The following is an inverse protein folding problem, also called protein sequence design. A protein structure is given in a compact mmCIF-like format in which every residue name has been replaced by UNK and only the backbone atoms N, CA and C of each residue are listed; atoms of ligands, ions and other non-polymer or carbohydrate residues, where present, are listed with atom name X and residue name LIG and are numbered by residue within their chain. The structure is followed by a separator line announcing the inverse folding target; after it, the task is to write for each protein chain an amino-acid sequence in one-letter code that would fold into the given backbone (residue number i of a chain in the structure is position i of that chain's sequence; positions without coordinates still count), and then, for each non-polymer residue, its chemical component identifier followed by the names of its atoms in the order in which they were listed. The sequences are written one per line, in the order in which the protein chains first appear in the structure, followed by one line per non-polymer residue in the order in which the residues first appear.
data_IF_482775143244
#
_entry.id   IF_482775143244
#
_cell.length_a   1.000
_cell.length_b   1.000
_cell.length_c   1.000
_cell.angle_alpha   90.00
_cell.angle_beta   90.00
_cell.angle_gamma   90.00
#
_symmetry.space_group_name_H-M   'P 1'
#
loop_
_entity.id
_entity.type
_entity.pdbx_description
1 polymer ?
#
# COMPACT_ATOMS: atom_id res chain seq x y z
N UNK A 1 -9.63 -36.95 -16.04
CA UNK A 1 -10.49 -35.53 -15.17
C UNK A 1 -10.37 -36.16 -13.87
N UNK A 2 -10.34 -35.51 -13.04
CA UNK A 2 -10.81 -35.48 -11.57
C UNK A 2 -11.68 -34.68 -11.23
N UNK A 3 -12.91 -35.63 -10.47
CA UNK A 3 -13.70 -34.70 -9.66
C UNK A 3 -13.26 -34.20 -8.36
N UNK A 4 -13.26 -32.92 -8.00
CA UNK A 4 -12.67 -32.34 -6.37
C UNK A 4 -13.91 -31.84 -5.68
N UNK A 5 -14.05 -32.15 -4.82
CA UNK A 5 -14.60 -31.70 -3.68
C UNK A 5 -14.27 -31.52 -2.12
N UNK A 6 -14.55 -30.34 -1.28
CA UNK A 6 -14.26 -30.05 -0.40
C UNK A 6 -15.31 -29.44 0.40
N UNK A 7 -14.99 -29.42 2.05
CA UNK A 7 -15.77 -28.98 2.96
C UNK A 7 -15.31 -28.02 3.63
N UNK A 8 -15.55 -26.69 3.58
CA UNK A 8 -15.28 -25.74 4.43
C UNK A 8 -16.11 -25.29 5.67
N UNK A 9 -15.57 -25.30 6.97
CA UNK A 9 -16.04 -24.76 7.89
C UNK A 9 -15.15 -23.70 8.53
N UNK A 10 -16.12 -22.47 8.68
CA UNK A 10 -15.46 -20.96 9.29
C UNK A 10 -15.64 -21.42 10.64
N UNK A 11 -14.81 -20.81 11.51
CA UNK A 11 -15.08 -21.08 12.88
C UNK A 11 -15.92 -19.30 12.91
N UNK A 12 -17.01 -19.19 13.91
CA UNK A 12 -17.25 -17.72 13.90
C UNK A 12 -16.93 -17.80 15.13
N UNK A 13 -16.65 -16.21 15.04
CA UNK A 13 -16.16 -15.51 16.42
C UNK A 13 -17.23 -15.37 16.85
N UNK A 14 -16.79 -15.51 18.80
CA UNK A 14 -17.96 -15.13 20.04
C UNK A 14 -17.91 -14.05 19.87
N UNK A 15 -19.25 -13.82 20.33
CA UNK A 15 -18.95 -12.25 21.00
C UNK A 15 -18.66 -11.80 22.36
N UNK A 16 -18.47 -12.79 22.98
CA UNK A 16 -17.51 -12.60 24.46
C UNK A 16 -16.11 -12.62 23.90
N UNK A 17 -15.56 -13.24 22.83
CA UNK A 17 -14.18 -13.17 22.10
C UNK A 17 -13.96 -11.69 21.79
N UNK A 18 -14.74 -11.28 20.84
CA UNK A 18 -14.94 -9.94 20.17
C UNK A 18 -15.30 -8.71 21.18
N UNK A 19 -15.76 -8.76 22.60
CA UNK A 19 -15.71 -7.99 23.71
C UNK A 19 -14.20 -7.71 24.57
N UNK A 20 -13.97 -8.95 24.40
CA UNK A 20 -12.14 -9.06 25.38
C UNK A 20 -11.44 -8.79 24.17
N UNK A 21 -11.60 -9.31 22.85
CA UNK A 21 -10.35 -8.54 22.00
C UNK A 21 -10.56 -6.77 21.93
N UNK A 22 -11.53 -6.07 22.17
CA UNK A 22 -11.86 -4.99 22.47
C UNK A 22 -11.32 -4.56 23.65
N UNK A 23 -11.54 -4.80 25.02
CA UNK A 23 -11.10 -4.20 25.74
C UNK A 23 -9.85 -4.28 26.39
N UNK A 24 -8.90 -5.50 25.74
CA UNK A 24 -7.53 -5.88 25.25
C UNK A 24 -6.70 -4.93 24.91
N UNK A 25 -7.52 -4.46 23.55
CA UNK A 25 -6.83 -3.10 22.47
C UNK A 25 -7.05 -1.85 22.79
N UNK A 26 -8.16 -2.01 23.57
CA UNK A 26 -8.61 -0.37 24.75
C UNK A 26 -7.45 -0.39 25.47
N UNK A 27 -7.15 -0.95 26.52
CA UNK A 27 -6.43 -0.97 27.38
C UNK A 27 -4.45 -0.35 26.71
N UNK A 28 -4.10 -1.18 26.01
CA UNK A 28 -3.06 -1.04 25.14
C UNK A 28 -2.75 0.19 24.42
N UNK A 29 -4.17 0.62 23.94
CA UNK A 29 -4.35 2.32 23.23
C UNK A 29 -4.09 2.91 24.89
N UNK A 30 -4.98 2.68 25.84
CA UNK A 30 -4.29 3.90 26.95
C UNK A 30 -3.27 3.47 27.66
N UNK A 31 -2.26 2.97 27.61
CA UNK A 31 -0.89 2.25 27.82
C UNK A 31 -0.01 3.58 26.72
N UNK A 32 -0.31 3.44 25.97
CA UNK A 32 0.62 3.80 24.63
C UNK A 32 0.31 5.55 24.91
N UNK A 33 -0.96 6.27 24.92
CA UNK A 33 -1.36 7.84 24.91
C UNK A 33 -0.69 7.86 26.52
N UNK A 34 -0.79 7.47 27.24
CA UNK A 34 -0.17 7.77 28.47
C UNK A 34 1.13 7.88 29.04
N UNK A 35 2.14 7.00 27.61
CA UNK A 35 3.45 7.22 27.56
C UNK A 35 3.92 6.03 28.07
N UNK A 36 3.00 4.78 28.81
CA UNK A 36 3.46 3.78 29.94
C UNK A 36 4.45 3.09 28.60
N UNK A 37 4.05 2.69 27.08
CA UNK A 37 5.12 2.19 26.45
C UNK A 37 4.73 2.63 25.16
N UNK A 38 5.67 2.51 24.02
CA UNK A 38 5.77 2.82 23.08
C UNK A 38 4.56 2.24 21.75
N UNK A 39 4.29 2.69 20.36
CA UNK A 39 3.40 2.15 19.62
C UNK A 39 4.28 0.65 19.07
N UNK A 40 5.17 0.94 18.95
CA UNK A 40 6.09 -0.07 18.63
C UNK A 40 6.40 -1.25 19.68
N UNK A 41 6.28 -0.94 20.77
CA UNK A 41 6.76 -2.39 22.15
C UNK A 41 5.47 -2.76 21.66
N UNK A 42 4.19 -1.43 21.95
CA UNK A 42 2.97 -2.97 22.31
C UNK A 42 2.43 -3.50 20.89
N UNK A 43 3.33 -3.04 19.58
CA UNK A 43 2.85 -3.98 18.52
C UNK A 43 3.81 -5.05 18.83
N UNK A 44 5.35 -4.85 18.71
CA UNK A 44 5.99 -6.28 19.28
C UNK A 44 5.44 -7.21 20.68
N UNK A 45 5.16 -6.91 21.11
CA UNK A 45 4.42 -7.86 22.11
C UNK A 45 2.82 -7.98 22.53
N UNK A 46 2.31 -7.13 21.88
CA UNK A 46 0.96 -7.59 21.80
C UNK A 46 0.18 -7.67 20.36
N UNK A 47 0.56 -7.39 19.66
CA UNK A 47 0.33 -7.77 18.18
C UNK A 47 0.08 -8.75 17.16
N UNK A 48 -1.17 -9.61 17.06
CA UNK A 48 -1.24 -11.06 16.55
C UNK A 48 -0.78 -11.09 14.84
N UNK A 49 -0.72 -9.80 14.06
CA UNK A 49 -0.33 -8.96 13.07
C UNK A 49 1.54 -9.60 13.18
N UNK A 50 1.45 -11.09 12.33
CA UNK A 50 2.79 -11.52 12.25
C UNK A 50 3.86 -10.58 11.21
N UNK A 51 3.26 -10.25 10.10
CA UNK A 51 3.78 -9.33 9.28
C UNK A 51 4.96 -8.01 9.70
N UNK A 52 4.07 -7.50 10.13
CA UNK A 52 4.72 -5.97 10.45
C UNK A 52 5.00 -6.12 12.04
N UNK A 53 4.41 -6.86 13.31
CA UNK A 53 4.54 -7.09 15.00
C UNK A 53 6.58 -7.00 14.83
N UNK A 54 7.33 -7.85 14.28
CA UNK A 54 8.47 -7.59 14.34
C UNK A 54 8.93 -6.34 14.03
N UNK A 55 8.80 -5.42 13.48
CA UNK A 55 8.61 -4.42 12.64
C UNK A 55 8.36 -3.29 13.16
N UNK A 56 7.40 -3.37 14.78
CA UNK A 56 6.73 -2.30 15.07
C UNK A 56 5.50 -1.93 15.11
N UNK A 57 4.48 -2.96 14.09
CA UNK A 57 3.27 -2.79 13.66
C UNK A 57 3.71 -1.45 12.37
N UNK A 58 4.83 -1.66 11.82
CA UNK A 58 5.28 -0.36 10.58
C UNK A 58 4.57 -1.47 9.11
N UNK A 59 3.26 -0.17 8.32
CA UNK A 59 3.03 -0.61 6.97
C UNK A 59 3.92 -0.35 6.15
N UNK A 60 4.05 -1.40 5.15
CA UNK A 60 4.61 -1.05 3.61
C UNK A 60 4.03 -0.50 2.96
N UNK A 61 3.67 0.44 2.10
CA UNK A 61 3.19 0.25 0.68
C UNK A 61 3.57 -0.60 -0.04
N UNK A 62 2.56 -1.00 -0.62
CA UNK A 62 2.77 -2.36 -1.30
C UNK A 62 3.48 -2.21 -3.02
N UNK A 63 3.33 -0.91 -3.39
CA UNK A 63 4.08 -0.46 -3.91
C UNK A 63 5.28 0.18 -4.23
N UNK A 64 5.72 0.69 -2.62
CA UNK A 64 6.96 1.56 -3.10
C UNK A 64 7.83 0.77 -2.27
N UNK A 65 6.93 -0.33 -1.50
CA UNK A 65 8.04 -1.20 0.07
C UNK A 65 8.44 0.06 0.62
N UNK A 66 8.25 1.30 0.98
CA UNK A 66 8.20 2.34 1.67
C UNK A 66 7.56 2.51 3.11
N UNK A 67 7.64 2.94 3.81
CA UNK A 67 6.58 3.24 4.98
C UNK A 67 6.03 4.57 4.67
N UNK A 68 6.14 5.24 3.61
CA UNK A 68 5.35 6.32 3.31
C UNK A 68 4.32 5.98 2.12
N UNK A 69 3.07 6.96 2.55
CA UNK A 69 1.73 6.32 1.67
C UNK A 69 1.46 8.60 1.16
N UNK A 70 1.71 8.13 -0.13
CA UNK A 70 0.77 8.95 -0.59
C UNK A 70 -0.40 9.40 -0.50
N UNK A 71 -1.62 10.40 0.48
CA UNK A 71 -2.69 10.49 0.56
C UNK A 71 -3.94 10.44 -0.20
N UNK A 72 -3.34 10.62 -1.72
CA UNK A 72 -3.96 10.78 -3.07
C UNK A 72 -4.07 9.36 -3.65
N UNK A 73 -3.06 8.52 -3.06
CA UNK A 73 -3.01 7.01 -4.11
C UNK A 73 -3.16 6.00 -2.80
N UNK A 74 -3.70 6.43 -1.50
CA UNK A 74 -3.73 5.30 -1.07
C UNK A 74 -5.20 4.31 -0.66
N UNK A 75 -5.14 3.39 -0.57
CA UNK A 75 -6.14 2.78 -0.57
C UNK A 75 -7.60 3.42 0.21
N UNK A 76 -8.73 3.74 -0.11
CA UNK A 76 -9.53 4.30 0.07
C UNK A 76 -10.33 3.78 1.80
N UNK A 77 -10.15 2.87 2.29
CA UNK A 77 -10.64 2.41 3.37
C UNK A 77 -9.95 2.79 4.70
N UNK A 78 -8.56 2.46 3.74
CA UNK A 78 -7.55 2.88 4.46
C UNK A 78 -7.07 4.43 5.06
N UNK A 79 -7.44 5.00 3.97
CA UNK A 79 -7.50 6.70 4.27
C UNK A 79 -8.65 6.75 4.75
N UNK A 80 -9.79 6.63 4.98
CA UNK A 80 -10.85 6.65 5.79
C UNK A 80 -10.84 6.92 7.48
N UNK A 81 -9.56 5.60 7.52
CA UNK A 81 -9.19 5.88 9.09
C UNK A 81 -8.25 6.59 9.03
N UNK A 82 -7.01 7.04 8.82
CA UNK A 82 -6.10 7.66 8.95
C UNK A 82 -6.17 9.39 8.65
N UNK A 83 -6.82 9.95 7.87
CA UNK A 83 -7.38 11.13 6.62
C UNK A 83 -7.83 11.70 8.15
N UNK A 84 -8.18 11.90 9.53
CA UNK A 84 -8.64 12.40 10.59
C UNK A 84 -7.05 12.62 12.21
N UNK A 85 -6.79 11.83 11.84
CA UNK A 85 -5.53 11.39 12.62
C UNK A 85 -4.36 12.72 12.43
N UNK A 86 -4.12 13.16 13.58
CA UNK A 86 -2.94 13.73 13.76
C UNK A 86 -1.48 13.33 13.65
N UNK A 87 -0.30 14.04 13.66
CA UNK A 87 0.87 13.47 13.92
C UNK A 87 1.09 12.94 15.07
N UNK A 88 1.46 11.65 15.33
CA UNK A 88 1.72 11.11 16.99
C UNK A 88 -0.06 10.17 17.31
N UNK A 89 -0.70 10.79 16.73
CA UNK A 89 -2.46 10.31 17.25
C UNK A 89 -2.82 9.07 17.18
N UNK A 90 -2.92 7.93 18.13
CA UNK A 90 -3.94 6.56 18.17
C UNK A 90 -4.66 6.93 17.77
N UNK A 91 -5.52 6.23 16.68
CA UNK A 91 -6.56 5.87 16.66
C UNK A 91 -7.44 5.44 17.94
N UNK A 92 -9.25 5.19 17.81
CA UNK A 92 -10.01 4.59 18.38
C UNK A 92 -9.77 2.94 17.81
N UNK A 93 -10.10 2.07 18.59
CA UNK A 93 -10.44 0.69 17.71
C UNK A 93 -11.18 0.39 16.94
N UNK A 94 -10.37 0.63 15.48
CA UNK A 94 -11.19 -0.30 14.77
C UNK A 94 -11.90 -1.67 14.29
N UNK A 95 -13.04 -1.78 14.35
CA UNK A 95 -13.11 -3.06 13.80
C UNK A 95 -13.06 -3.22 11.70
N UNK A 96 -12.56 -4.67 11.82
CA UNK A 96 -12.36 -4.96 10.02
C UNK A 96 -12.59 -6.62 10.21
N UNK A 97 -12.52 -6.52 9.28
CA UNK A 97 -12.85 -7.96 8.52
C UNK A 97 -11.65 -8.43 7.30
N UNK A 98 -10.88 -9.32 7.22
CA UNK A 98 -10.40 -9.74 6.41
C UNK A 98 -10.57 -11.21 5.66
N UNK A 99 -10.72 -11.31 4.52
CA UNK A 99 -11.11 -13.00 4.17
C UNK A 99 -10.06 -14.18 4.33
N UNK A 100 -10.75 -14.96 5.27
CA UNK A 100 -9.98 -16.03 5.97
C UNK A 100 -8.69 -15.78 7.58
N UNK A 101 -9.11 -14.21 8.03
CA UNK A 101 -8.52 -14.00 8.88
C UNK A 101 -9.86 -13.64 9.99
N UNK A 102 -10.99 -13.54 9.57
CA UNK A 102 -12.00 -13.12 10.28
C UNK A 102 -12.25 -11.59 10.42
N UNK A 103 -13.24 -11.68 12.02
CA UNK A 103 -13.22 -10.13 12.53
C UNK A 103 -11.77 -9.78 13.28
N UNK A 104 -11.78 -8.42 13.34
CA UNK A 104 -10.59 -8.23 14.55
C UNK A 104 -10.57 -6.65 14.47
N UNK A 105 -9.65 -6.44 15.93
CA UNK A 105 -9.70 -4.86 16.40
C UNK A 105 -8.66 -4.70 15.99
N UNK A 106 -8.19 -3.20 15.50
CA UNK A 106 -6.86 -2.14 15.20
C UNK A 106 -6.61 -1.35 15.54
N UNK A 107 -5.80 -1.00 16.02
CA UNK A 107 -5.56 0.34 16.37
C UNK A 107 -4.61 1.15 15.34
N UNK A 108 -3.96 2.24 14.81
CA UNK A 108 -3.72 2.52 13.95
C UNK A 108 -2.74 3.88 14.41
N UNK A 109 -1.65 4.14 14.12
CA UNK A 109 -0.95 6.02 14.56
C UNK A 109 -0.79 5.87 13.18
N UNK A 110 -0.21 7.76 12.97
CA UNK A 110 0.16 8.08 11.70
C UNK A 110 1.77 9.01 12.38
N UNK A 111 3.01 8.77 11.94
CA UNK A 111 3.66 9.18 12.24
C UNK A 111 4.58 9.80 11.01
N UNK A 112 5.27 11.46 11.46
CA UNK A 112 5.68 12.14 10.19
C UNK A 112 4.67 12.38 8.96
N UNK A 113 3.42 13.14 9.31
CA UNK A 113 2.26 13.96 8.54
C UNK A 113 2.98 14.75 7.42
N UNK A 114 3.33 14.74 6.87
CA UNK A 114 3.94 15.63 5.71
C UNK A 114 2.57 16.16 4.86
N UNK A 115 2.03 17.58 5.43
CA UNK A 115 1.07 18.53 4.68
C UNK A 115 1.70 18.66 3.19
N UNK A 116 0.34 19.51 2.45
CA UNK A 116 0.77 19.64 0.98
C UNK A 116 1.92 21.12 1.15
N UNK A 117 2.36 20.92 0.11
CA UNK A 117 3.60 21.70 -0.32
C UNK A 117 3.47 21.81 -1.44
N UNK A 118 4.46 22.92 -2.01
CA UNK A 118 5.26 22.99 -3.42
C UNK A 118 6.62 21.84 -2.82
N UNK A 119 6.73 21.44 -4.10
CA UNK A 119 7.97 20.40 -4.19
C UNK A 119 9.00 21.34 -4.08
N UNK A 120 9.98 20.73 -3.05
CA UNK A 120 11.54 21.42 -3.12
C UNK A 120 12.45 20.70 -3.14
N UNK A 121 14.07 20.97 -3.56
CA UNK A 121 14.70 20.13 -3.43
C UNK A 121 15.34 19.44 -2.24
N UNK A 122 15.10 20.45 -1.06
CA UNK A 122 15.65 19.92 0.30
C UNK A 122 14.90 18.69 0.72
N UNK A 123 13.74 18.53 0.50
CA UNK A 123 12.48 17.96 1.51
C UNK A 123 12.62 16.29 0.66
N UNK A 124 11.82 16.81 -0.94
CA UNK A 124 11.38 15.91 -2.19
C UNK A 124 12.91 15.23 -3.00
N UNK A 125 14.14 15.48 -2.43
CA UNK A 125 14.99 15.05 -3.58
C UNK A 125 14.94 13.64 -4.31
N UNK A 126 14.54 12.90 -3.27
CA UNK A 126 14.60 11.11 -3.50
C UNK A 126 13.52 11.56 -4.82
N UNK A 127 12.50 11.51 -4.13
CA UNK A 127 11.08 11.90 -5.34
C UNK A 127 11.18 12.54 -6.66
N UNK A 128 11.85 13.75 -6.41
CA UNK A 128 12.14 14.57 -8.24
C UNK A 128 13.25 13.65 -8.87
N UNK A 129 14.32 12.71 -8.02
CA UNK A 129 15.10 11.85 -8.75
C UNK A 129 15.10 10.72 -9.50
N UNK A 130 13.42 10.79 -9.08
CA UNK A 130 13.14 9.25 -8.92
C UNK A 130 12.06 9.65 -10.42
N UNK A 131 10.93 10.92 -10.41
CA UNK A 131 10.42 11.19 -11.50
C UNK A 131 11.31 11.35 -12.65
N UNK A 132 12.16 12.27 -12.56
CA UNK A 132 13.72 12.23 -13.43
C UNK A 132 13.72 11.32 -14.10
N UNK A 133 14.63 10.29 -13.11
CA UNK A 133 14.97 8.79 -13.77
C UNK A 133 13.60 8.12 -14.36
N UNK A 134 12.64 8.57 -14.63
CA UNK A 134 11.79 7.56 -15.09
C UNK A 134 11.58 8.21 -16.22
N UNK A 135 11.27 9.81 -16.33
CA UNK A 135 11.13 10.83 -17.68
C UNK A 135 12.23 10.32 -18.55
N UNK A 136 13.47 10.20 -18.28
CA UNK A 136 14.68 10.13 -18.69
C UNK A 136 14.56 8.63 -18.93
N UNK A 137 14.44 7.16 -18.59
CA UNK A 137 13.66 6.01 -18.95
C UNK A 137 12.98 6.39 -20.00
N UNK A 138 11.78 6.59 -19.93
CA UNK A 138 10.60 6.52 -21.30
C UNK A 138 11.47 7.70 -22.24
N UNK A 139 12.14 8.41 -22.22
CA UNK A 139 12.63 9.23 -23.02
C UNK A 139 13.75 8.31 -23.95
N UNK A 140 14.32 7.44 -23.12
CA UNK A 140 15.76 6.47 -23.90
C UNK A 140 15.27 5.18 -24.91
N UNK A 141 13.73 4.98 -24.03
CA UNK A 141 13.26 3.19 -24.67
C UNK A 141 12.58 4.10 -25.66
N UNK A 142 12.08 5.27 -25.93
CA UNK A 142 10.87 5.81 -27.09
C UNK A 142 12.18 6.16 -28.28
N UNK A 143 13.28 6.50 -28.03
CA UNK A 143 14.56 6.47 -28.43
C UNK A 143 15.03 5.22 -29.48
N UNK A 144 15.17 4.45 -28.44
CA UNK A 144 15.35 3.16 -28.82
C UNK A 144 14.61 2.39 -29.79
N UNK A 145 13.19 2.60 -29.35
CA UNK A 145 12.36 2.05 -29.78
C UNK A 145 12.05 2.13 -31.49
N UNK A 146 12.31 3.66 -31.97
CA UNK A 146 12.18 4.40 -32.98
C UNK A 146 13.75 4.01 -33.91
N UNK A 147 14.48 3.88 -33.17
CA UNK A 147 16.09 3.31 -33.54
C UNK A 147 15.80 1.91 -34.19
N UNK A 148 15.24 0.84 -33.06
CA UNK A 148 15.16 -0.54 -33.89
C UNK A 148 14.05 -0.88 -34.85
N UNK A 149 13.32 -0.33 -34.86
CA UNK A 149 11.94 0.02 -35.51
C UNK A 149 12.16 0.47 -36.99
N UNK A 150 13.12 1.07 -37.40
CA UNK A 150 14.16 1.24 -38.58
C UNK A 150 14.85 0.48 -39.19
N UNK A 151 15.50 -0.66 -38.47
CA UNK A 151 16.48 -1.37 -38.58
C UNK A 151 15.35 -2.27 -38.33
N UNK A 152 14.68 -2.71 -37.87
CA UNK A 152 13.60 -4.14 -38.28
C UNK A 152 13.16 -4.53 -39.47
N UNK A 153 13.14 -5.72 -40.03
CA UNK A 153 12.05 -5.91 -40.72
C UNK A 153 10.75 -6.00 -40.31
N UNK A 154 9.93 -5.19 -40.57
CA UNK A 154 8.51 -5.43 -39.95
C UNK A 154 7.51 -5.28 -40.93
N UNK A 155 6.40 -6.18 -41.19
CA UNK A 155 5.23 -7.02 -41.37
C UNK A 155 3.89 -6.57 -40.88
N UNK A 156 3.20 -5.97 -41.21
CA UNK A 156 1.72 -5.50 -40.74
C UNK A 156 0.53 -6.15 -41.63
N UNK A 157 -0.48 -7.18 -41.16
CA UNK A 157 -1.09 -7.47 -42.43
C UNK A 157 -2.00 -6.60 -42.34
N UNK A 158 -2.74 -6.87 -43.59
CA UNK A 158 -3.83 -5.46 -44.21
C UNK A 158 -4.96 -5.06 -43.45
N UNK A 159 -5.59 -5.92 -42.46
CA UNK A 159 -6.00 -5.93 -41.69
C UNK A 159 -6.30 -4.86 -40.31
N UNK A 160 -4.73 -4.74 -40.04
CA UNK A 160 -4.23 -3.92 -39.13
C UNK A 160 -3.62 -2.24 -39.47
N UNK A 161 -3.44 -2.26 -40.58
CA UNK A 161 -2.70 -1.55 -41.12
C UNK A 161 -3.28 0.22 -41.00
N UNK A 162 -4.71 0.47 -40.68
CA UNK A 162 -5.15 1.37 -40.44
C UNK A 162 -5.93 1.20 -38.83
N UNK A 163 -4.90 0.91 -38.23
CA UNK A 163 -4.69 1.01 -36.68
C UNK A 163 -4.25 2.18 -36.36
N UNK A 164 -4.09 3.04 -34.88
CA UNK A 164 -3.79 3.93 -34.79
C UNK A 164 -2.24 3.12 -33.73
N UNK A 165 -0.95 3.48 -34.37
CA UNK A 165 0.08 2.71 -33.18
C UNK A 165 0.76 3.90 -33.01
N UNK A 166 1.09 3.77 -31.77
CA UNK A 166 1.90 4.70 -30.78
C UNK A 166 3.03 5.12 -31.63
N UNK A 167 3.93 4.27 -32.56
CA UNK A 167 5.15 4.50 -33.05
C UNK A 167 4.78 3.96 -34.34
N UNK A 168 5.40 4.50 -35.21
CA UNK A 168 5.51 4.85 -36.97
C UNK A 168 6.07 3.39 -36.96
N UNK A 169 5.44 2.26 -36.58
CA UNK A 169 5.63 0.68 -37.28
C UNK A 169 5.41 0.21 -39.07
N UNK A 170 4.35 1.61 -39.13
CA UNK A 170 4.17 1.53 -40.79
C UNK A 170 5.04 2.06 -41.76
N UNK A 171 6.36 1.63 -41.85
CA UNK A 171 7.65 2.28 -42.99
C UNK A 171 7.05 2.48 -44.24
N UNK A 172 6.87 3.68 -44.64
CA UNK A 172 6.54 4.19 -45.97
C UNK A 172 7.56 4.47 -46.76
#
# INVERSE_FOLDING_TARGET
EVELRHILIAPKVSTQAMKDAKAKIDQIRTKIINKEITFADAAKSSSDEKETRNNGGVLLNPRTMEPRFELTKMDPALYAQVSSLKDGEVSLPILDEERGSGKFYKIITVNNRIEEHQADFSRDYLKIKELALRDKQIKEIAKWSEEKIKETYIKISDDYKDCEFTNNWLKK
#
